data_IF_584914634183
#
_entry.id   IF_584914634183
#
_cell.length_a   1.000
_cell.length_b   1.000
_cell.length_c   1.000
_cell.angle_alpha   90.00
_cell.angle_beta   90.00
_cell.angle_gamma   90.00
#
_symmetry.space_group_name_H-M   'P 1'
#
loop_
_entity.id
_entity.type
_entity.pdbx_description
1 polymer ?
#
# COMPACT_ATOMS: atom_id res chain seq x y z
N UNK A 1 12.92 17.38 -13.19
CA UNK A 1 12.26 16.65 -13.05
C UNK A 1 11.46 16.68 -13.25
N UNK A 2 11.30 16.20 -13.45
CA UNK A 2 10.94 15.47 -13.26
C UNK A 2 10.53 15.00 -13.50
N UNK A 3 10.84 14.69 -13.72
CA UNK A 3 9.81 14.35 -14.45
C UNK A 3 10.02 13.14 -13.92
N UNK A 4 10.03 12.94 -13.53
CA UNK A 4 10.22 11.31 -12.72
C UNK A 4 8.32 11.06 -12.55
N UNK A 5 8.12 12.03 -12.00
CA UNK A 5 6.23 11.71 -11.98
C UNK A 5 5.50 11.60 -13.09
N UNK A 6 6.55 12.00 -14.14
CA UNK A 6 5.68 12.63 -15.78
C UNK A 6 5.57 10.86 -16.02
N UNK A 7 6.61 9.86 -15.69
CA UNK A 7 6.43 8.40 -16.24
C UNK A 7 5.71 7.80 -15.32
N UNK A 8 5.21 8.00 -14.60
CA UNK A 8 4.36 7.60 -13.67
C UNK A 8 3.06 8.19 -13.83
N UNK A 9 1.85 7.16 -13.54
CA UNK A 9 0.27 7.40 -13.89
C UNK A 9 0.28 8.43 -12.42
N UNK A 10 0.97 7.58 -11.06
CA UNK A 10 0.66 8.41 -9.67
C UNK A 10 1.87 9.29 -9.60
N UNK A 11 1.38 10.24 -9.26
CA UNK A 11 2.08 11.22 -8.63
C UNK A 11 2.68 11.27 -7.26
N UNK A 12 3.44 11.79 -6.84
CA UNK A 12 3.71 11.99 -5.24
C UNK A 12 2.45 11.76 -4.14
N UNK A 13 1.70 12.63 -5.02
CA UNK A 13 0.45 13.11 -3.50
C UNK A 13 -0.05 12.03 -3.65
N UNK A 14 -0.78 11.38 -4.87
CA UNK A 14 -1.53 10.65 -5.57
C UNK A 14 -0.48 9.08 -4.17
N UNK A 15 0.29 8.71 -4.57
CA UNK A 15 0.73 7.44 -3.93
C UNK A 15 1.06 7.55 -2.57
N UNK A 16 0.96 9.01 -1.85
CA UNK A 16 0.36 8.93 -0.21
C UNK A 16 -1.09 8.57 0.16
N UNK A 17 -1.74 9.23 -0.36
CA UNK A 17 -3.32 8.54 -0.72
C UNK A 17 -3.39 7.57 -0.35
N UNK A 18 -2.78 6.52 -1.74
CA UNK A 18 -3.40 5.36 -1.93
C UNK A 18 -2.81 4.50 -0.58
N UNK A 19 -1.33 4.73 -0.33
CA UNK A 19 -1.14 4.27 0.82
C UNK A 19 -1.50 4.12 1.96
N UNK A 20 -2.26 5.63 2.35
CA UNK A 20 -2.94 5.96 3.82
C UNK A 20 -4.08 5.38 3.42
N UNK A 21 -4.97 5.20 2.32
CA UNK A 21 -5.94 3.95 1.98
C UNK A 21 -5.86 2.60 2.44
N UNK A 22 -4.76 2.47 1.70
CA UNK A 22 -4.74 1.01 2.13
C UNK A 22 -4.00 0.53 3.79
N UNK A 23 -4.21 1.34 4.81
CA UNK A 23 -4.03 1.00 5.95
C UNK A 23 -5.02 1.33 6.43
N UNK A 24 -5.85 2.31 6.27
CA UNK A 24 -6.90 2.83 6.57
C UNK A 24 -7.74 1.69 6.21
N UNK A 25 -7.59 0.99 5.42
CA UNK A 25 -9.06 0.11 4.49
C UNK A 25 -8.08 -1.48 4.64
N UNK A 26 -7.37 -1.89 5.75
CA UNK A 26 -6.07 -3.07 6.17
C UNK A 26 -7.02 -3.95 5.72
N UNK A 27 -7.11 -5.51 4.86
CA UNK A 27 -8.00 -6.06 5.03
C UNK A 27 -6.58 -7.23 4.89
N UNK A 28 -6.95 -8.51 5.85
CA UNK A 28 -5.95 -10.11 5.09
C UNK A 28 -5.93 -10.57 3.26
N UNK A 29 -4.72 -11.34 3.44
CA UNK A 29 -4.72 -11.37 1.97
C UNK A 29 -5.61 -12.12 0.94
N UNK A 30 -6.58 -13.12 1.66
CA UNK A 30 -7.46 -13.46 0.89
C UNK A 30 -8.53 -12.94 0.90
N UNK A 31 -9.23 -11.26 1.71
CA UNK A 31 -9.98 -10.44 1.06
C UNK A 31 -9.81 -8.97 0.54
N UNK A 32 -8.23 -9.11 -0.21
CA UNK A 32 -8.17 -8.26 -1.20
C UNK A 32 -8.49 -7.90 -2.20
N UNK A 33 -9.31 -7.41 -2.67
CA UNK A 33 -9.72 -7.11 -4.24
C UNK A 33 -8.14 -7.24 -4.78
N UNK A 34 -8.29 -7.75 -6.31
CA UNK A 34 -7.21 -7.71 -6.87
C UNK A 34 -7.09 -6.67 -7.97
N UNK A 35 -8.56 -6.04 -8.11
CA UNK A 35 -8.56 -4.97 -8.76
C UNK A 35 -8.10 -3.45 -8.25
N UNK A 36 -7.65 -3.42 -6.89
CA UNK A 36 -7.53 -2.56 -6.57
C UNK A 36 -5.84 -2.49 -6.86
N UNK A 37 -5.52 -1.10 -6.94
CA UNK A 37 -4.55 0.27 -6.91
C UNK A 37 -3.28 -0.93 -6.73
N UNK A 38 -1.86 -1.42 -7.52
CA UNK A 38 -0.90 -1.91 -6.70
C UNK A 38 -0.30 -1.40 -5.63
N UNK A 39 0.07 -0.18 -6.04
CA UNK A 39 0.20 0.94 -4.57
C UNK A 39 -0.21 -0.05 -3.11
N UNK A 40 -1.60 -0.23 -3.47
CA UNK A 40 -2.61 -0.22 -2.38
C UNK A 40 -2.28 -1.95 -1.72
N UNK A 41 -2.44 -2.78 -2.92
CA UNK A 41 -2.19 -3.96 -2.44
C UNK A 41 -0.14 -4.03 -2.06
N UNK A 42 0.58 -3.20 -2.60
CA UNK A 42 1.76 -3.51 -2.13
C UNK A 42 1.95 -2.63 -0.33
N UNK A 43 1.16 -1.94 -0.11
CA UNK A 43 1.02 -1.12 0.90
C UNK A 43 0.52 -2.18 2.09
N UNK A 44 -0.57 -2.64 1.58
CA UNK A 44 -1.08 -3.76 2.30
C UNK A 44 0.01 -4.89 2.86
N UNK A 45 0.46 -5.20 1.78
CA UNK A 45 1.52 -6.59 2.01
C UNK A 45 2.73 -6.01 2.78
N UNK A 46 2.98 -4.59 2.61
CA UNK A 46 4.32 -3.99 3.72
C UNK A 46 3.43 -4.11 5.58
N UNK A 47 2.11 -3.89 5.02
CA UNK A 47 1.44 -3.81 6.63
C UNK A 47 1.26 -5.59 7.08
N UNK A 48 1.61 -6.44 6.15
CA UNK A 48 1.44 -8.05 6.89
C UNK A 48 2.81 -8.08 7.21
N UNK A 49 3.52 -7.43 7.06
CA UNK A 49 5.12 -7.49 7.78
C UNK A 49 4.95 -7.10 9.16
N UNK A 50 4.65 -5.98 8.97
CA UNK A 50 4.32 -5.57 10.35
C UNK A 50 3.53 -5.71 11.54
N UNK A 51 2.36 -6.60 11.21
CA UNK A 51 1.53 -6.97 12.00
C UNK A 51 2.26 -8.42 12.50
N UNK A 52 2.98 -9.34 11.85
CA UNK A 52 3.82 -10.20 12.18
C UNK A 52 4.99 -10.09 13.24
N UNK A 53 5.51 -8.74 12.52
CA UNK A 53 6.36 -8.97 13.62
C UNK A 53 6.08 -8.20 14.86
N UNK A 54 5.00 -7.52 14.88
CA UNK A 54 4.41 -7.27 16.24
C UNK A 54 4.10 -8.58 17.04
N UNK A 55 3.46 -9.57 16.13
CA UNK A 55 2.95 -10.62 17.00
C UNK A 55 4.33 -11.35 17.83
N UNK A 56 4.80 -11.52 16.39
CA UNK A 56 6.25 -12.05 17.27
C UNK A 56 6.98 -11.56 18.47
N UNK A 57 7.59 -10.26 18.28
CA UNK A 57 8.02 -9.63 19.12
C UNK A 57 6.79 -9.47 20.51
N UNK A 58 6.02 -9.30 20.41
CA UNK A 58 4.67 -9.61 21.55
C UNK A 58 5.05 -10.58 22.28
#
# INVERSE_FOLDING_TARGET
MVRAGVLSEVDFIEELRLRRWARENYVPSDERDTAWHPIILEEMRRKDGEVSEAVLVG
#
